data_IF_922518541692
#
_entry.id   IF_922518541692
#
_cell.length_a   1.000
_cell.length_b   1.000
_cell.length_c   1.000
_cell.angle_alpha   90.00
_cell.angle_beta   90.00
_cell.angle_gamma   90.00
#
_symmetry.space_group_name_H-M   'P 1'
#
loop_
_entity.id
_entity.type
_entity.pdbx_description
1 polymer ?
#
# COMPACT_ATOMS: atom_id res chain seq x y z
N UNK A 1 -18.13 -3.20 -2.59
CA UNK A 1 -18.20 -3.82 -3.95
C UNK A 1 -16.86 -4.87 -3.49
N UNK A 2 -17.72 -6.18 -4.22
CA UNK A 2 -16.55 -7.80 -4.29
C UNK A 2 -16.69 -7.93 -2.65
N UNK A 3 -17.64 -7.88 -1.68
CA UNK A 3 -17.21 -7.92 -0.30
C UNK A 3 -16.90 -7.41 0.27
N UNK A 4 -16.10 -6.31 0.02
CA UNK A 4 -15.33 -4.77 0.52
C UNK A 4 -15.95 -3.99 1.07
N UNK A 5 -16.14 -3.69 2.44
CA UNK A 5 -15.75 -2.19 2.73
C UNK A 5 -15.64 -1.06 2.17
N UNK A 6 -15.67 0.07 1.66
CA UNK A 6 -14.38 1.15 1.35
C UNK A 6 -15.05 2.54 1.38
N UNK A 7 -14.47 3.20 1.91
CA UNK A 7 -14.96 4.44 2.14
C UNK A 7 -13.22 5.12 1.47
N UNK A 8 -13.55 6.36 1.09
CA UNK A 8 -12.58 7.49 0.61
C UNK A 8 -13.67 8.69 -0.09
N UNK A 9 -12.04 10.00 0.40
CA UNK A 9 -13.01 11.05 0.20
C UNK A 9 -13.44 11.45 -1.27
N UNK A 10 -13.20 10.97 -2.09
CA UNK A 10 -13.52 10.63 -3.64
C UNK A 10 -15.40 10.28 -3.38
N UNK A 11 -15.54 9.46 -2.78
CA UNK A 11 -16.77 9.01 -2.79
C UNK A 11 -17.89 9.59 -1.88
N UNK A 12 -17.03 11.07 -1.19
CA UNK A 12 -18.50 12.20 0.16
C UNK A 12 -18.01 13.26 -1.26
N UNK A 13 -17.23 13.56 -2.03
CA UNK A 13 -16.97 14.85 -2.77
C UNK A 13 -17.31 14.68 -4.83
N UNK A 14 -18.16 16.12 -4.40
CA UNK A 14 -18.32 15.79 -6.21
C UNK A 14 -17.09 15.63 -6.96
N UNK A 15 -16.98 15.17 -8.17
CA UNK A 15 -15.70 14.75 -9.08
C UNK A 15 -15.41 16.19 -9.37
N UNK A 16 -16.00 17.15 -9.52
CA UNK A 16 -15.49 18.94 -9.83
C UNK A 16 -14.87 19.29 -8.89
N UNK A 17 -15.68 19.11 -7.72
CA UNK A 17 -15.22 20.09 -6.67
C UNK A 17 -13.36 20.09 -6.00
N UNK A 18 -13.15 20.96 -6.54
CA UNK A 18 -11.79 21.19 -5.84
C UNK A 18 -11.60 21.28 -4.28
N UNK A 19 -11.06 20.10 -3.43
CA UNK A 19 -10.81 19.82 -1.89
C UNK A 19 -9.74 20.33 -1.55
N UNK A 20 -9.76 21.36 -0.66
CA UNK A 20 -8.50 22.03 -0.11
C UNK A 20 -8.30 21.13 1.17
N UNK A 21 -7.82 20.18 1.33
CA UNK A 21 -7.76 19.49 2.97
C UNK A 21 -6.00 20.00 3.27
N UNK A 22 -6.30 20.78 4.03
CA UNK A 22 -5.08 21.41 5.13
C UNK A 22 -4.65 19.78 6.24
N UNK A 23 -3.90 20.02 6.57
CA UNK A 23 -3.77 19.21 7.66
C UNK A 23 -4.16 18.71 8.54
N UNK A 24 -5.05 19.78 8.99
CA UNK A 24 -5.77 19.39 10.94
C UNK A 24 -7.44 18.69 9.81
N UNK A 25 -7.98 19.56 8.85
CA UNK A 25 -8.71 18.92 8.45
C UNK A 25 -8.87 17.59 7.74
N UNK A 26 -7.53 17.17 7.58
CA UNK A 26 -7.54 16.26 6.85
C UNK A 26 -7.66 14.74 8.27
N UNK A 27 -6.81 14.98 8.75
CA UNK A 27 -6.81 14.38 10.37
C UNK A 27 -8.13 14.55 10.92
N UNK A 28 -9.04 15.49 10.91
CA UNK A 28 -10.50 15.13 11.53
C UNK A 28 -11.18 14.38 10.06
N UNK A 29 -10.93 13.98 8.95
CA UNK A 29 -11.60 13.16 8.21
C UNK A 29 -11.05 12.16 8.32
N UNK A 30 -9.77 11.72 8.36
CA UNK A 30 -9.42 10.44 9.35
C UNK A 30 -9.72 9.77 10.41
N UNK A 31 -10.13 10.09 11.56
CA UNK A 31 -10.92 10.25 12.98
C UNK A 31 -12.46 9.74 12.56
N UNK A 32 -13.41 10.60 11.29
CA UNK A 32 -14.48 10.62 11.05
C UNK A 32 -14.22 8.98 10.19
N UNK A 33 -13.64 8.62 9.67
CA UNK A 33 -13.55 7.42 8.83
C UNK A 33 -13.61 6.08 9.65
N UNK A 34 -12.62 6.10 10.77
CA UNK A 34 -12.67 5.32 12.04
C UNK A 34 -13.40 5.17 13.06
N UNK A 35 -14.10 5.87 13.13
CA UNK A 35 -15.02 6.26 14.34
C UNK A 35 -16.49 6.46 14.50
N UNK A 36 -16.96 7.25 12.75
CA UNK A 36 -18.23 7.64 12.75
C UNK A 36 -18.62 6.72 11.92
N UNK A 37 -17.62 6.10 10.78
CA UNK A 37 -18.57 4.49 10.27
C UNK A 37 -18.69 3.46 10.87
N UNK A 38 -19.99 2.75 10.44
CA UNK A 38 -20.16 1.40 10.77
C UNK A 38 -19.79 0.53 10.13
N UNK A 39 -18.89 0.23 10.68
CA UNK A 39 -17.71 -1.01 9.81
C UNK A 39 -18.14 -2.27 10.20
N UNK A 40 -18.93 -3.24 9.48
CA UNK A 40 -19.24 -4.37 10.15
C UNK A 40 -18.23 -5.03 10.79
N UNK A 41 -17.81 -6.40 11.29
CA UNK A 41 -16.83 -7.29 11.54
C UNK A 41 -16.08 -7.19 10.67
N UNK A 42 -14.61 -6.81 10.90
CA UNK A 42 -13.51 -6.64 9.97
C UNK A 42 -12.39 -7.86 10.32
N UNK A 43 -11.83 -8.88 9.58
CA UNK A 43 -10.53 -9.47 9.61
C UNK A 43 -9.35 -8.57 9.35
N UNK A 44 -9.80 -7.51 8.91
CA UNK A 44 -8.09 -6.55 8.11
C UNK A 44 -9.17 -5.03 7.65
N UNK A 45 -8.60 -4.32 8.57
CA UNK A 45 -8.65 -2.64 7.79
C UNK A 45 -7.35 -2.37 7.17
N UNK A 46 -7.40 -2.30 5.97
CA UNK A 46 -6.16 -1.71 5.01
C UNK A 46 -6.42 -0.08 4.78
N UNK A 47 -5.21 0.52 5.24
CA UNK A 47 -5.78 1.94 5.40
C UNK A 47 -4.56 2.59 4.08
N UNK A 48 -5.12 2.82 2.79
CA UNK A 48 -3.76 3.86 1.68
C UNK A 48 -4.14 5.17 2.13
N UNK A 49 -2.46 5.68 2.62
CA UNK A 49 -2.06 6.92 2.73
C UNK A 49 -1.54 7.62 2.00
N UNK A 50 -1.75 8.65 1.85
CA UNK A 50 -1.15 9.70 0.49
C UNK A 50 0.12 9.59 0.98
N UNK A 51 1.16 9.74 -0.24
CA UNK A 51 2.86 10.23 0.10
C UNK A 51 3.10 10.71 0.71
N UNK A 52 4.14 10.62 1.35
CA UNK A 52 5.64 11.69 2.71
C UNK A 52 5.09 11.10 3.54
N UNK A 53 5.46 12.03 4.63
CA UNK A 53 5.57 11.74 5.86
C UNK A 53 5.11 13.41 6.78
N UNK A 54 3.73 13.54 6.41
CA UNK A 54 3.05 14.09 6.97
C UNK A 54 2.21 14.38 8.45
N UNK A 55 0.94 15.63 8.90
CA UNK A 55 0.15 14.97 9.68
C UNK A 55 -0.79 13.88 9.37
N UNK A 56 -1.16 13.45 8.38
CA UNK A 56 -1.95 12.30 7.97
C UNK A 56 -2.07 10.92 8.94
N UNK A 57 -0.25 10.19 8.38
CA UNK A 57 0.24 9.29 8.69
C UNK A 57 0.46 9.34 10.50
N UNK A 58 0.64 10.50 10.90
CA UNK A 58 1.01 10.66 12.37
C UNK A 58 -0.29 10.81 12.88
N UNK A 59 -1.20 11.10 12.95
CA UNK A 59 -2.39 10.79 12.94
C UNK A 59 -3.22 9.65 13.16
N UNK A 60 -2.88 8.88 11.81
CA UNK A 60 -3.54 7.56 12.20
C UNK A 60 -2.48 6.87 12.97
N UNK A 61 -1.65 6.96 13.15
CA UNK A 61 -1.38 6.17 13.88
C UNK A 61 -1.27 6.59 15.36
N UNK A 62 -1.68 7.78 16.10
CA UNK A 62 -2.31 8.39 17.09
C UNK A 62 -3.48 7.87 17.58
N UNK A 63 -4.11 7.55 16.57
CA UNK A 63 -5.74 7.53 16.43
C UNK A 63 -6.62 6.07 16.59
N UNK A 64 -5.47 5.46 15.82
CA UNK A 64 -6.11 3.76 16.11
C UNK A 64 -4.12 3.07 16.43
N UNK A 65 -4.68 1.57 16.80
CA UNK A 65 -3.45 0.53 16.92
C UNK A 65 -3.16 -0.34 15.81
N UNK A 66 -2.00 0.81 14.98
CA UNK A 66 -1.59 0.07 14.02
C UNK A 66 -0.86 -1.32 13.96
N UNK A 67 -1.34 -2.45 13.46
CA UNK A 67 -0.74 -3.45 13.39
C UNK A 67 0.98 -3.60 12.81
N UNK A 68 1.32 -2.66 11.73
CA UNK A 68 1.82 -2.80 11.08
C UNK A 68 1.70 -2.21 9.44
N UNK A 69 3.08 -1.59 8.97
CA UNK A 69 3.30 -0.71 7.82
C UNK A 69 3.88 -1.57 6.56
N UNK A 70 3.04 -1.56 5.38
CA UNK A 70 3.98 -2.10 4.35
C UNK A 70 4.52 -1.35 3.67
N UNK A 71 5.37 -0.94 3.38
CA UNK A 71 6.45 -0.11 2.79
C UNK A 71 6.03 -0.56 0.94
N UNK A 72 5.92 0.56 0.23
CA UNK A 72 5.37 0.29 -1.27
C UNK A 72 6.77 1.14 -2.07
N UNK A 73 7.33 0.63 -2.86
CA UNK A 73 8.05 1.73 -3.64
C UNK A 73 8.40 1.04 -5.03
N UNK A 74 8.86 1.72 -6.08
CA UNK A 74 9.27 1.40 -7.14
C UNK A 74 10.95 1.34 -7.34
N UNK A 75 11.53 0.51 -8.53
CA UNK A 75 12.77 0.27 -8.50
C UNK A 75 13.64 1.62 -8.49
N UNK A 76 12.97 3.06 -9.14
CA UNK A 76 13.87 3.99 -8.86
C UNK A 76 14.52 4.53 -7.66
N UNK A 77 15.73 5.04 -7.89
CA UNK A 77 16.38 5.85 -6.40
C UNK A 77 15.45 6.71 -5.99
N UNK A 78 14.75 7.29 -6.42
CA UNK A 78 14.06 8.64 -6.16
C UNK A 78 12.61 8.16 -5.17
N UNK A 79 12.13 7.10 -5.89
CA UNK A 79 11.04 6.42 -5.00
C UNK A 79 11.67 5.68 -3.60
N UNK A 80 13.02 5.07 -3.58
CA UNK A 80 13.67 3.99 -3.00
C UNK A 80 13.67 5.63 -1.64
N UNK A 81 14.36 7.02 -2.11
CA UNK A 81 14.79 7.71 -0.82
C UNK A 81 13.39 8.21 -0.35
N UNK A 82 12.58 8.28 -0.54
CA UNK A 82 11.35 8.85 -0.34
C UNK A 82 10.73 7.28 0.29
N UNK A 83 10.37 6.85 -0.09
CA UNK A 83 9.90 5.46 1.11
C UNK A 83 10.97 5.45 2.42
N UNK A 84 12.42 5.42 2.14
CA UNK A 84 13.18 5.99 3.55
C UNK A 84 13.10 6.70 4.56
N UNK A 85 12.41 8.14 3.98
CA UNK A 85 11.99 9.11 5.03
C UNK A 85 10.49 8.43 5.53
N UNK A 86 9.68 7.77 4.91
CA UNK A 86 8.55 7.23 5.39
C UNK A 86 8.67 6.80 6.12
N UNK A 87 9.60 5.27 6.13
CA UNK A 87 10.51 4.26 6.93
C UNK A 87 10.69 5.08 7.98
N UNK A 88 11.84 5.95 8.32
CA UNK A 88 12.23 6.58 9.54
C UNK A 88 11.43 6.96 10.38
N UNK A 89 10.06 7.71 10.11
CA UNK A 89 9.02 7.88 10.46
C UNK A 89 8.35 7.23 11.33
N UNK A 90 8.10 6.39 10.53
CA UNK A 90 7.67 4.77 11.30
C UNK A 90 8.27 4.41 12.35
N UNK A 91 10.06 4.67 12.45
CA UNK A 91 10.43 4.26 13.12
C UNK A 91 10.98 5.26 14.57
N UNK A 92 10.69 6.49 14.51
CA UNK A 92 10.39 7.51 15.65
C UNK A 92 10.15 6.57 16.76
N UNK A 93 10.61 6.92 17.50
CA UNK A 93 10.16 6.51 19.31
C UNK A 93 9.04 6.24 19.70
N UNK A 94 8.31 7.87 19.32
CA UNK A 94 6.97 7.91 19.33
C UNK A 94 5.75 7.61 18.63
N UNK A 95 6.46 7.24 17.86
CA UNK A 95 5.34 6.45 16.63
C UNK A 95 5.44 4.75 16.56
N UNK A 96 6.86 4.60 16.57
CA UNK A 96 7.38 3.43 16.81
C UNK A 96 6.32 1.88 16.50
N UNK A 97 5.77 2.38 14.68
CA UNK A 97 4.74 1.23 13.89
C UNK A 97 6.35 0.31 13.31
N UNK A 98 6.06 -1.35 13.56
CA UNK A 98 6.41 -1.87 12.73
C UNK A 98 6.32 -1.96 11.57
N UNK A 99 7.58 -1.98 10.79
CA UNK A 99 7.71 -2.52 9.16
C UNK A 99 7.08 -3.74 8.80
N UNK A 100 6.22 -4.28 8.50
CA UNK A 100 5.85 -5.68 7.93
C UNK A 100 6.27 -6.20 6.94
N UNK A 101 6.82 -5.63 5.90
CA UNK A 101 7.76 -5.65 4.69
C UNK A 101 7.50 -4.54 3.78
N UNK A 102 8.22 -5.30 2.05
CA UNK A 102 7.91 -4.38 1.23
C UNK A 102 7.01 -4.79 0.04
N UNK A 103 6.82 -3.91 -0.51
CA UNK A 103 6.64 -4.41 -2.12
C UNK A 103 7.23 -3.62 -3.08
N UNK A 104 7.90 -4.14 -3.96
CA UNK A 104 8.39 -3.60 -4.86
C UNK A 104 7.47 -3.27 -6.93
N UNK A 105 6.88 -2.28 -6.77
CA UNK A 105 5.87 -2.25 -7.88
C UNK A 105 6.19 -1.53 -9.03
N UNK A 106 5.99 -1.80 -10.02
CA UNK A 106 6.12 -1.58 -12.03
C UNK A 106 8.04 -2.37 -11.54
N UNK A 107 8.20 -3.16 -10.94
CA UNK A 107 9.25 -3.82 -11.10
C UNK A 107 10.18 -4.11 -12.23
N UNK A 108 9.26 -4.42 -13.30
CA UNK A 108 9.34 -4.90 -14.54
C UNK A 108 8.37 -4.90 -15.54
N UNK A 109 8.29 -4.73 -16.84
CA UNK A 109 7.50 -4.71 -18.24
C UNK A 109 7.34 -5.70 -18.58
N UNK A 110 6.37 -6.48 -18.85
CA UNK A 110 6.35 -7.62 -19.95
C UNK A 110 5.53 -7.27 -20.92
N UNK A 111 5.53 -7.76 -22.15
CA UNK A 111 4.96 -6.75 -23.42
C UNK A 111 4.13 -7.99 -23.44
N UNK A 112 2.72 -7.79 -23.99
CA UNK A 112 1.93 -8.60 -24.28
C UNK A 112 1.87 -10.04 -25.25
N UNK A 113 3.32 -9.74 -25.83
CA UNK A 113 3.73 -10.41 -27.51
C UNK A 113 4.82 -11.34 -27.02
N UNK A 114 5.49 -10.95 -25.47
CA UNK A 114 6.95 -11.74 -25.45
C UNK A 114 6.74 -12.38 -23.97
N UNK A 115 5.69 -12.69 -23.33
CA UNK A 115 5.04 -13.03 -22.24
C UNK A 115 6.33 -13.42 -21.37
N UNK A 116 7.21 -14.02 -21.68
CA UNK A 116 8.93 -14.46 -20.98
C UNK A 116 9.71 -13.14 -20.76
N UNK A 117 9.65 -12.28 -21.51
CA UNK A 117 10.34 -11.27 -21.22
C UNK A 117 10.00 -10.32 -20.24
N UNK A 118 10.91 -9.84 -19.75
CA UNK A 118 11.14 -8.84 -18.84
C UNK A 118 11.99 -7.39 -18.79
N UNK A 119 11.46 -6.36 -18.77
CA UNK A 119 12.03 -5.16 -19.29
C UNK A 119 12.22 -4.29 -17.90
N UNK A 120 13.42 -3.87 -17.03
CA UNK A 120 13.38 -3.33 -16.12
C UNK A 120 13.69 -1.79 -16.04
N UNK A 121 12.45 -1.42 -16.86
CA UNK A 121 12.23 0.24 -17.34
C UNK A 121 12.76 0.83 -16.09
N UNK A 122 12.79 0.61 -15.03
CA UNK A 122 12.50 1.47 -14.00
C UNK A 122 14.13 1.41 -12.80
N UNK A 123 14.71 0.29 -13.07
CA UNK A 123 15.59 -0.16 -12.75
C UNK A 123 15.54 -1.31 -11.90
N UNK A 124 16.32 -1.80 -10.80
CA UNK A 124 15.99 -3.34 -10.32
C UNK A 124 16.50 -2.75 -8.41
N UNK A 125 15.81 -3.87 -7.85
CA UNK A 125 16.02 -4.48 -6.19
C UNK A 125 16.60 -3.17 -5.28
N UNK A 126 15.78 -2.20 -5.67
CA UNK A 126 15.05 -1.15 -4.78
C UNK A 126 14.18 -1.48 -3.73
N UNK A 127 12.98 -1.96 -3.79
CA UNK A 127 12.68 -3.33 -2.66
C UNK A 127 12.71 -3.78 -1.80
N UNK A 128 14.05 -4.94 -2.43
CA UNK A 128 14.90 -5.68 -1.83
C UNK A 128 15.69 -4.47 -0.62
N UNK A 129 16.54 -3.75 -1.14
CA UNK A 129 17.47 -3.05 -0.34
C UNK A 129 16.69 -2.35 0.44
N UNK A 130 15.27 -1.68 0.56
CA UNK A 130 14.58 -0.88 1.26
C UNK A 130 14.36 -2.25 2.94
N UNK A 131 13.71 -3.61 2.49
CA UNK A 131 13.31 -4.81 3.08
C UNK A 131 14.68 -4.88 4.18
N UNK A 132 15.79 -4.87 3.59
CA UNK A 132 17.17 -5.02 4.34
C UNK A 132 17.17 -4.02 5.49
N UNK A 133 16.84 -3.11 4.82
CA UNK A 133 17.17 -1.65 5.72
C UNK A 133 16.22 -0.55 6.70
N UNK A 134 15.13 -1.88 6.42
CA UNK A 134 13.72 -1.83 6.97
C UNK A 134 13.96 -2.88 8.14
N UNK A 135 14.93 -4.05 8.12
CA UNK A 135 15.06 -4.94 8.57
C UNK A 135 13.46 -6.04 8.94
N UNK A 136 12.80 -6.21 7.40
CA UNK A 136 11.69 -6.78 7.11
C UNK A 136 12.17 -7.83 5.86
N UNK A 137 11.10 -7.69 5.34
CA UNK A 137 10.70 -8.70 4.18
C UNK A 137 10.39 -8.25 2.87
N UNK A 138 11.23 -8.40 1.41
CA UNK A 138 10.17 -8.66 0.07
C UNK A 138 8.87 -9.36 0.14
N UNK A 139 7.91 -8.55 0.59
CA UNK A 139 6.73 -9.61 0.41
C UNK A 139 6.11 -9.77 -0.89
N UNK A 140 6.80 -8.92 -2.14
CA UNK A 140 6.03 -9.23 -3.53
C UNK A 140 7.22 -8.01 -4.74
N UNK A 141 7.05 -8.56 -5.61
CA UNK A 141 6.77 -7.43 -7.15
C UNK A 141 6.19 -7.75 -8.08
N UNK A 142 5.60 -6.66 -8.07
CA UNK A 142 4.36 -6.19 -8.83
C UNK A 142 4.68 -5.94 -10.19
N UNK A 143 4.39 -6.89 -11.56
CA UNK A 143 4.87 -5.94 -12.65
C UNK A 143 4.07 -4.72 -13.48
N UNK A 144 4.52 -3.97 -14.15
CA UNK A 144 3.45 -3.22 -14.95
C UNK A 144 3.58 -3.74 -16.64
N UNK A 145 1.86 -4.06 -16.27
CA UNK A 145 1.38 -4.92 -17.45
C UNK A 145 -0.10 -3.47 -17.99
N UNK A 146 -0.15 -3.96 -19.12
CA UNK A 146 -1.08 -3.19 -19.58
C UNK A 146 -3.04 -3.34 -19.00
N UNK A 147 -3.01 -4.44 -18.54
CA UNK A 147 -3.84 -4.71 -18.24
C UNK A 147 -4.45 -4.12 -16.30
N UNK A 148 -3.22 -4.14 -15.71
CA UNK A 148 -3.24 -2.91 -14.59
C UNK A 148 -4.15 -1.77 -14.47
N UNK A 149 -3.66 -0.77 -15.82
CA UNK A 149 -4.19 0.37 -15.97
C UNK A 149 -5.54 0.55 -16.77
N UNK A 150 -5.65 -0.40 -17.56
CA UNK A 150 -7.70 -0.85 -17.79
C UNK A 150 -8.33 -1.22 -16.83
N UNK A 151 -7.89 -2.00 -15.95
CA UNK A 151 -8.43 -2.93 -14.60
C UNK A 151 -9.27 -1.87 -13.99
N UNK A 152 -7.91 -0.66 -13.38
CA UNK A 152 -8.35 0.81 -13.02
C UNK A 152 -9.10 1.54 -13.87
N UNK A 153 -9.20 2.00 -14.98
CA UNK A 153 -10.17 2.99 -15.66
C UNK A 153 -11.58 1.93 -15.57
N UNK A 154 -11.45 0.80 -15.57
CA UNK A 154 -13.31 0.13 -15.90
C UNK A 154 -13.66 -0.18 -14.58
N UNK A 155 -12.65 0.54 -13.43
CA UNK A 155 -13.08 0.13 -12.05
C UNK A 155 -13.35 -1.38 -11.75
N UNK A 156 -12.41 -2.26 -12.64
CA UNK A 156 -12.81 -3.28 -12.15
C UNK A 156 -11.34 -3.75 -11.65
N UNK A 157 -11.10 -4.61 -10.24
CA UNK A 157 -9.93 -4.66 -9.66
C UNK A 157 -8.89 -5.78 -10.40
N UNK A 158 -7.81 -5.67 -11.12
CA UNK A 158 -6.74 -6.68 -11.52
C UNK A 158 -6.67 -8.01 -11.36
N UNK A 159 -6.99 -7.85 -9.92
CA UNK A 159 -6.95 -9.25 -9.40
C UNK A 159 -7.93 -10.46 -9.56
N UNK A 160 -8.77 -10.24 -10.23
CA UNK A 160 -10.00 -10.56 -10.56
C UNK A 160 -10.51 -10.78 -11.77
N UNK A 161 -9.62 -9.89 -12.64
CA UNK A 161 -9.39 -10.20 -14.26
C UNK A 161 -8.76 -11.39 -14.37
N UNK A 162 -8.69 -11.39 -15.93
CA UNK A 162 -8.21 -13.20 -16.30
C UNK A 162 -6.97 -13.06 -16.68
N UNK A 163 -5.62 -12.00 -16.20
CA UNK A 163 -4.57 -11.97 -16.66
C UNK A 163 -3.63 -12.53 -15.53
N UNK A 164 -3.31 -13.67 -15.63
CA UNK A 164 -2.55 -14.44 -15.11
C UNK A 164 -1.31 -14.16 -14.42
N UNK A 165 -0.33 -12.89 -14.65
CA UNK A 165 0.68 -12.74 -14.53
C UNK A 165 0.55 -11.95 -12.81
N UNK A 166 -0.38 -10.80 -12.98
CA UNK A 166 -1.01 -10.03 -12.62
C UNK A 166 -1.65 -10.47 -11.00
N UNK A 167 -2.61 -11.74 -11.53
CA UNK A 167 -3.29 -12.13 -10.50
C UNK A 167 -2.24 -12.77 -9.36
N UNK A 168 -1.51 -13.63 -9.82
CA UNK A 168 -0.43 -14.19 -9.38
C UNK A 168 0.18 -13.63 -8.37
N UNK A 169 0.77 -12.03 -9.07
CA UNK A 169 1.46 -11.32 -8.27
C UNK A 169 0.79 -10.77 -6.84
N UNK A 170 -0.53 -10.17 -7.50
CA UNK A 170 -1.29 -9.65 -6.00
C UNK A 170 -1.53 -10.67 -4.82
N UNK A 171 -2.20 -11.74 -5.42
CA UNK A 171 -2.50 -13.17 -4.84
C UNK A 171 -0.96 -13.63 -3.55
N UNK A 172 -0.21 -13.66 -4.89
CA UNK A 172 1.53 -13.56 -3.65
C UNK A 172 1.85 -12.33 -2.82
N UNK A 173 1.48 -11.51 -2.67
CA UNK A 173 2.01 -10.31 -1.86
C UNK A 173 0.68 -10.11 -0.78
N UNK A 174 -0.71 -10.63 -1.38
CA UNK A 174 -1.43 -10.69 0.11
C UNK A 174 -1.17 -11.74 0.80
N UNK A 175 -1.39 -12.62 0.18
CA UNK A 175 -0.91 -14.06 1.11
C UNK A 175 0.71 -13.90 2.23
N UNK A 176 1.66 -13.08 1.77
CA UNK A 176 2.87 -12.33 2.43
C UNK A 176 2.62 -11.80 3.25
N UNK A 177 1.73 -10.68 3.09
CA UNK A 177 1.24 -9.41 4.23
C UNK A 177 0.15 -10.26 5.37
N UNK A 178 -0.54 -10.88 4.71
CA UNK A 178 -1.17 -12.18 5.50
C UNK A 178 -0.75 -12.72 6.69
N UNK A 179 0.38 -13.41 6.15
CA UNK A 179 1.40 -14.19 6.92
C UNK A 179 2.26 -13.33 8.09
N UNK A 180 2.92 -12.35 7.08
CA UNK A 180 3.42 -11.20 8.35
C UNK A 180 2.55 -10.25 9.25
N UNK A 181 1.24 -10.82 9.01
CA UNK A 181 0.33 -9.62 9.93
C UNK A 181 -0.09 -10.86 11.47
N UNK A 182 -0.06 -12.30 10.75
CA UNK A 182 0.01 -13.21 11.72
C UNK A 182 1.00 -13.75 12.91
N UNK A 183 2.09 -13.32 11.69
CA UNK A 183 3.17 -13.77 13.02
C UNK A 183 3.28 -12.53 14.00
N UNK A 184 3.49 -11.28 13.25
CA UNK A 184 3.59 -9.94 14.62
C UNK A 184 2.32 -9.94 15.57
N UNK A 185 1.47 -10.75 15.38
CA UNK A 185 0.07 -11.34 16.25
C UNK A 185 0.34 -12.14 17.51
N UNK A 186 1.23 -13.47 16.73
CA UNK A 186 1.63 -13.88 17.79
C UNK A 186 2.58 -13.58 18.58
N UNK A 187 3.50 -12.60 18.13
CA UNK A 187 4.81 -12.05 18.90
C UNK A 187 4.14 -10.72 20.14
N UNK A 188 2.97 -10.67 19.80
CA UNK A 188 2.04 -9.85 20.68
C UNK A 188 1.11 -10.28 22.39
N UNK A 189 1.27 -11.58 21.81
CA UNK A 189 0.33 -12.65 22.75
C UNK A 189 1.20 -13.06 23.75
#
# INVERSE_FOLDING_TARGET
AYGLQVISIGNIIEPEQAVVLRGPRLAGVIKQFLQDVLWNELDYLVVDLPPGTGDVQLTLVQTVPVTGVVMVTTPQDVAYIDAIKAMNMFRLDHVNVPILGVIENMAWFTPDDMPDRKYFIFGKGAGKKLALESESVLLGQIPLVMGIREAGDSGKPAVIGDEPITKKAFMEVAANVARQVAFRNELLM
#
